data_IF_807478843949
#
_entry.id   IF_807478843949
#
_cell.length_a   1.000
_cell.length_b   1.000
_cell.length_c   1.000
_cell.angle_alpha   90.00
_cell.angle_beta   90.00
_cell.angle_gamma   90.00
#
_symmetry.space_group_name_H-M   'P 1'
#
loop_
_entity.id
_entity.type
_entity.pdbx_description
1 polymer ?
#
# COMPACT_ATOMS: atom_id res chain seq x y z
N UNK A 1 -21.03 3.96 -10.38
CA UNK A 1 -20.03 4.48 -11.33
C UNK A 1 -20.31 3.87 -12.49
N UNK A 2 -20.50 4.24 -13.53
CA UNK A 2 -20.93 3.69 -14.97
C UNK A 2 -20.08 2.69 -15.38
N UNK A 3 -19.01 2.55 -15.24
CA UNK A 3 -17.59 1.57 -16.01
C UNK A 3 -17.51 0.53 -15.40
N UNK A 4 -18.07 0.35 -13.91
CA UNK A 4 -17.50 -0.89 -12.69
C UNK A 4 -18.27 -1.99 -13.65
N UNK A 5 -19.57 -2.12 -14.38
CA UNK A 5 -20.42 -3.05 -14.60
C UNK A 5 -19.44 -3.64 -15.79
N UNK A 6 -18.52 -3.09 -16.45
CA UNK A 6 -17.99 -3.74 -17.57
C UNK A 6 -16.97 -4.61 -17.21
N UNK A 7 -16.04 -4.17 -16.21
CA UNK A 7 -14.45 -5.14 -15.70
C UNK A 7 -15.24 -5.99 -14.56
N UNK A 8 -16.55 -6.02 -14.20
CA UNK A 8 -17.13 -7.57 -13.53
C UNK A 8 -17.95 -8.23 -13.98
N UNK A 9 -17.75 -8.68 -15.64
CA UNK A 9 -18.75 -9.25 -16.70
C UNK A 9 -18.45 -10.87 -16.46
N UNK A 10 -19.22 -11.79 -16.17
CA UNK A 10 -18.74 -12.97 -15.67
C UNK A 10 -18.28 -13.53 -17.06
N UNK A 11 -19.32 -13.30 -17.80
CA UNK A 11 -18.80 -14.18 -19.56
C UNK A 11 -17.15 -13.72 -20.12
N UNK A 12 -17.06 -12.11 -19.24
CA UNK A 12 -15.50 -11.97 -20.07
C UNK A 12 -14.46 -12.54 -19.33
N UNK A 13 -15.05 -12.42 -17.59
CA UNK A 13 -14.12 -13.33 -16.55
C UNK A 13 -13.76 -14.60 -16.97
N UNK A 14 -15.04 -15.71 -17.04
CA UNK A 14 -15.14 -17.07 -17.92
C UNK A 14 -13.76 -17.27 -18.94
N UNK A 15 -13.84 -16.01 -19.88
CA UNK A 15 -13.73 -16.00 -21.48
C UNK A 15 -12.11 -15.72 -21.13
N UNK A 16 -11.67 -15.00 -20.38
CA UNK A 16 -10.21 -14.98 -20.02
C UNK A 16 -9.82 -15.45 -19.00
N UNK A 17 -10.28 -16.43 -18.33
CA UNK A 17 -9.60 -17.57 -17.50
C UNK A 17 -9.28 -19.31 -18.31
N UNK A 18 -10.41 -18.91 -19.26
CA UNK A 18 -10.08 -20.08 -20.66
C UNK A 18 -8.73 -19.71 -20.96
N UNK A 19 -9.23 -18.55 -21.20
CA UNK A 19 -7.62 -17.97 -22.31
C UNK A 19 -6.34 -18.10 -21.79
N UNK A 20 -6.08 -18.12 -19.92
CA UNK A 20 -5.23 -17.94 -19.31
C UNK A 20 -4.80 -19.79 -19.76
N UNK A 21 -6.02 -20.89 -19.62
CA UNK A 21 -5.62 -22.05 -19.47
C UNK A 21 -5.20 -22.52 -20.72
N UNK A 22 -5.31 -21.90 -22.17
CA UNK A 22 -5.13 -22.52 -22.99
C UNK A 22 -3.37 -21.95 -23.42
N UNK A 23 -2.93 -20.67 -22.99
CA UNK A 23 -2.07 -20.02 -23.40
C UNK A 23 -0.57 -21.03 -22.17
N UNK A 24 -1.41 -21.70 -20.63
CA UNK A 24 -0.65 -22.48 -19.57
C UNK A 24 -0.64 -23.97 -20.25
N UNK A 25 -1.56 -23.95 -20.99
CA UNK A 25 -1.09 -25.75 -21.91
C UNK A 25 -0.10 -25.72 -22.79
N UNK A 26 0.35 -24.90 -23.05
CA UNK A 26 1.52 -24.69 -23.87
C UNK A 26 3.09 -24.10 -22.84
N UNK A 27 2.89 -24.68 -22.06
CA UNK A 27 4.21 -24.04 -20.83
C UNK A 27 4.64 -25.26 -19.99
N UNK A 28 5.58 -26.01 -20.24
CA UNK A 28 5.60 -27.09 -19.23
C UNK A 28 6.35 -26.91 -18.06
N UNK A 29 6.06 -25.95 -17.50
CA UNK A 29 6.62 -25.35 -16.06
C UNK A 29 5.41 -24.79 -15.46
N UNK A 30 6.21 -24.42 -14.36
CA UNK A 30 5.33 -23.52 -12.87
C UNK A 30 5.43 -22.09 -13.41
N UNK A 31 4.78 -21.53 -13.58
CA UNK A 31 4.56 -19.98 -13.61
C UNK A 31 4.58 -19.15 -12.75
N UNK A 32 5.20 -18.37 -11.88
CA UNK A 32 4.65 -17.46 -10.39
C UNK A 32 4.54 -16.07 -11.07
N UNK A 33 3.51 -15.44 -11.07
CA UNK A 33 3.28 -14.55 -10.83
C UNK A 33 3.17 -13.61 -9.28
N UNK A 34 3.81 -12.22 -9.10
CA UNK A 34 3.23 -11.75 -8.18
C UNK A 34 2.48 -10.15 -7.98
N UNK A 35 1.59 -10.29 -7.76
CA UNK A 35 1.36 -8.60 -7.00
C UNK A 35 1.91 -8.24 -6.11
N UNK A 36 2.11 -6.66 -5.64
CA UNK A 36 2.91 -6.05 -4.84
C UNK A 36 2.07 -4.65 -4.30
N UNK A 37 0.53 -5.15 -4.18
CA UNK A 37 -0.29 -4.21 -3.78
C UNK A 37 -1.59 -4.69 -2.66
N UNK A 38 -2.04 -4.07 -1.66
CA UNK A 38 -3.23 -4.59 -1.09
C UNK A 38 -4.34 -4.88 -1.28
N UNK A 39 -5.01 -3.62 -2.13
CA UNK A 39 -5.98 -3.77 -2.81
C UNK A 39 -5.88 -4.93 -3.93
N UNK A 40 -4.82 -5.16 -4.49
CA UNK A 40 -4.90 -6.75 -5.70
C UNK A 40 -4.81 -7.88 -4.83
N UNK A 41 -4.20 -7.81 -3.58
CA UNK A 41 -4.13 -8.73 -3.12
C UNK A 41 -5.96 -9.24 -2.57
N UNK A 42 -6.51 -8.06 -2.23
CA UNK A 42 -8.19 -8.03 -1.47
C UNK A 42 -8.68 -8.35 -2.77
N UNK A 43 -8.64 -7.82 -3.60
CA UNK A 43 -9.83 -8.07 -5.01
C UNK A 43 -9.77 -9.77 -5.33
N UNK A 44 -7.68 -10.17 -5.92
CA UNK A 44 -7.93 -11.87 -5.85
C UNK A 44 -8.67 -12.54 -5.10
N UNK A 45 -8.67 -12.33 -3.53
CA UNK A 45 -9.05 -13.02 -1.95
C UNK A 45 -10.69 -12.80 -2.69
N UNK A 46 -11.46 -11.92 -2.51
CA UNK A 46 -12.77 -11.39 -3.15
C UNK A 46 -13.03 -11.98 -4.11
N UNK A 47 -12.50 -12.22 -5.07
CA UNK A 47 -13.48 -12.37 -6.71
C UNK A 47 -12.56 -14.09 -6.77
N UNK A 48 -12.08 -14.41 -6.04
CA UNK A 48 -11.84 -16.36 -6.44
C UNK A 48 -10.89 -16.33 -7.33
N UNK A 49 -9.96 -15.32 -7.64
CA UNK A 49 -9.02 -15.39 -8.87
C UNK A 49 -7.83 -16.19 -8.73
N UNK A 50 -7.34 -17.10 -7.58
CA UNK A 50 -6.54 -17.54 -7.55
C UNK A 50 -7.16 -19.15 -8.01
N UNK A 51 -8.29 -19.14 -7.37
CA UNK A 51 -8.88 -21.05 -7.69
C UNK A 51 -9.88 -20.82 -9.32
N UNK A 52 -9.30 -19.42 -9.83
CA UNK A 52 -9.40 -19.44 -11.45
C UNK A 52 -8.30 -19.74 -12.41
N UNK A 53 -7.50 -19.67 -11.77
CA UNK A 53 -5.87 -19.83 -12.56
C UNK A 53 -5.26 -21.41 -12.69
N UNK A 54 -4.79 -21.73 -13.79
CA UNK A 54 -4.60 -23.43 -13.58
C UNK A 54 -3.35 -23.89 -12.80
N UNK A 55 -3.51 -25.44 -12.79
CA UNK A 55 -2.40 -25.76 -11.34
C UNK A 55 -0.88 -25.10 -10.92
N UNK A 56 -0.51 -24.86 -12.53
CA UNK A 56 1.12 -24.34 -13.20
C UNK A 56 1.09 -23.05 -13.30
N UNK A 57 0.01 -22.36 -12.79
CA UNK A 57 0.32 -20.77 -12.80
C UNK A 57 -0.08 -20.44 -10.83
N UNK A 58 1.31 -19.45 -10.16
CA UNK A 58 0.90 -19.38 -9.14
C UNK A 58 0.68 -17.81 -9.09
N UNK A 59 -0.24 -17.21 -8.05
CA UNK A 59 -0.47 -15.98 -8.03
C UNK A 59 0.24 -15.62 -6.76
N UNK A 60 1.24 -15.05 -6.34
CA UNK A 60 1.83 -14.80 -4.69
C UNK A 60 1.36 -13.06 -4.87
N UNK A 61 1.29 -12.97 -3.34
CA UNK A 61 0.78 -11.91 -2.73
C UNK A 61 2.11 -11.13 -2.09
N UNK A 62 2.80 -10.02 -2.63
CA UNK A 62 4.03 -9.75 -2.06
C UNK A 62 3.64 -8.28 -1.15
N UNK A 63 4.69 -7.67 -0.68
CA UNK A 63 4.47 -6.84 0.59
C UNK A 63 4.03 -5.46 -0.21
N UNK A 64 2.25 -5.54 -0.28
CA UNK A 64 2.11 -4.73 -0.90
C UNK A 64 0.81 -3.43 0.38
N UNK A 65 1.40 -3.82 1.49
CA UNK A 65 0.64 -3.17 3.10
C UNK A 65 1.97 -1.89 3.38
N UNK A 66 1.78 -0.95 3.26
CA UNK A 66 2.84 -0.19 3.77
C UNK A 66 2.89 0.13 5.26
N UNK A 67 1.35 -0.44 5.93
CA UNK A 67 1.59 -0.23 7.51
C UNK A 67 2.54 -1.93 7.30
N UNK A 68 2.28 -2.78 7.29
CA UNK A 68 2.53 -4.50 7.73
C UNK A 68 3.85 -4.32 7.28
N UNK A 69 4.52 -3.61 6.55
CA UNK A 69 6.24 -3.55 6.47
C UNK A 69 6.90 -2.51 7.35
N UNK A 70 6.21 -1.41 8.24
CA UNK A 70 6.44 -0.35 9.20
C UNK A 70 7.15 -0.85 9.98
N UNK A 71 7.98 -0.73 10.32
CA UNK A 71 9.89 -1.06 11.27
C UNK A 71 8.93 -0.95 12.39
N UNK A 72 9.48 -1.32 13.53
CA UNK A 72 8.87 -1.17 14.84
C UNK A 72 9.96 0.16 15.18
N UNK A 73 11.14 0.17 15.48
CA UNK A 73 11.69 1.54 15.45
C UNK A 73 10.55 2.89 14.91
N UNK A 74 10.11 2.53 14.22
CA UNK A 74 8.97 3.57 13.33
C UNK A 74 7.28 3.95 14.73
N UNK A 75 7.05 2.66 14.70
CA UNK A 75 6.06 2.76 16.33
C UNK A 75 6.65 3.21 17.13
N UNK A 76 7.39 2.58 17.61
CA UNK A 76 8.51 3.13 19.16
C UNK A 76 8.70 4.38 19.22
N UNK A 77 8.74 4.80 18.52
CA UNK A 77 9.17 6.95 18.06
C UNK A 77 7.39 7.54 18.18
N UNK A 78 6.19 6.70 17.59
CA UNK A 78 5.02 7.56 17.61
C UNK A 78 4.67 7.11 18.75
N UNK A 79 4.47 5.77 20.00
CA UNK A 79 4.57 5.31 21.20
C UNK A 79 5.33 6.97 21.87
N UNK A 80 6.58 7.36 21.74
CA UNK A 80 7.33 8.02 22.44
C UNK A 80 6.73 9.55 22.62
N UNK A 81 6.35 10.03 21.40
CA UNK A 81 5.42 11.14 21.24
C UNK A 81 3.72 10.55 21.66
N UNK A 82 3.28 9.98 21.62
CA UNK A 82 1.93 9.95 22.53
C UNK A 82 2.10 9.89 24.16
N UNK A 83 3.34 9.36 24.53
CA UNK A 83 3.27 9.63 26.12
C UNK A 83 4.05 11.03 26.57
N UNK A 84 4.33 12.20 25.64
CA UNK A 84 4.46 13.18 25.69
C UNK A 84 3.33 14.02 26.21
N UNK A 85 3.43 14.95 27.04
CA UNK A 85 2.63 16.03 27.34
C UNK A 85 2.23 16.96 26.23
N UNK A 86 1.03 17.92 26.29
CA UNK A 86 0.77 18.52 25.15
C UNK A 86 0.54 18.03 23.66
N UNK A 87 1.26 16.71 23.41
CA UNK A 87 0.95 16.16 22.06
C UNK A 87 -0.41 15.34 21.84
N UNK A 88 -0.79 15.82 20.80
CA UNK A 88 -1.19 14.92 19.54
C UNK A 88 -0.74 14.02 19.07
N UNK A 89 -1.31 12.70 18.73
CA UNK A 89 -0.79 12.14 17.65
C UNK A 89 -1.63 11.07 16.82
N UNK A 90 -1.93 11.60 15.27
CA UNK A 90 -3.09 11.86 14.20
C UNK A 90 -2.39 10.57 13.45
N UNK A 91 -3.40 9.76 13.25
CA UNK A 91 -2.85 8.16 12.59
C UNK A 91 -4.16 8.04 11.30
N UNK A 92 -3.97 7.11 10.28
CA UNK A 92 -4.77 5.86 10.00
C UNK A 92 -5.14 5.36 10.83
N UNK A 93 -6.62 4.64 10.75
CA UNK A 93 -6.82 3.42 11.68
C UNK A 93 -6.53 2.38 11.94
N UNK A 94 -5.43 1.89 10.62
CA UNK A 94 -5.04 0.87 10.72
C UNK A 94 -4.01 0.59 11.36
N UNK A 95 -3.29 1.74 11.72
CA UNK A 95 -1.82 1.60 12.31
C UNK A 95 -2.15 1.51 14.14
N UNK A 96 -3.71 2.23 14.06
CA UNK A 96 -3.89 1.92 16.30
C UNK A 96 -3.19 0.79 16.77
N UNK A 97 -3.82 -0.47 16.36
CA UNK A 97 -3.25 -1.60 17.22
C UNK A 97 -2.23 -2.07 16.27
N UNK A 98 -1.03 -1.67 15.72
CA UNK A 98 -0.17 -2.34 15.37
C UNK A 98 0.83 -1.98 16.61
N UNK A 99 1.21 -3.26 17.12
CA UNK A 99 2.23 -3.54 17.87
C UNK A 99 3.69 -3.11 17.97
N UNK A 100 4.48 -1.96 18.51
CA UNK A 100 5.29 -1.59 18.81
C UNK A 100 6.36 -2.87 19.99
N UNK A 101 7.41 -2.29 20.36
CA UNK A 101 8.39 -2.78 21.15
C UNK A 101 7.75 -3.34 22.15
N UNK A 102 7.13 -2.31 22.75
CA UNK A 102 6.29 -1.85 24.25
C UNK A 102 5.00 -2.12 24.30
N UNK A 103 4.02 -1.31 23.28
CA UNK A 103 2.62 -1.03 23.46
C UNK A 103 2.60 -0.51 22.11
N UNK A 104 1.10 -0.33 21.96
CA UNK A 104 0.54 0.08 21.03
C UNK A 104 -0.40 1.19 21.13
N UNK A 105 -0.32 2.12 20.00
CA UNK A 105 -1.40 3.59 20.71
C UNK A 105 -2.66 2.96 20.84
N UNK A 106 -3.29 1.97 20.37
CA UNK A 106 -4.61 2.25 21.05
C UNK A 106 -4.10 1.57 22.65
N UNK A 107 -3.34 1.02 23.33
CA UNK A 107 -2.88 1.07 24.16
C UNK A 107 -2.61 2.12 25.02
N UNK A 108 -1.92 3.10 24.61
CA UNK A 108 -1.58 4.59 25.13
C UNK A 108 -2.19 5.27 25.06
N UNK A 109 -3.55 5.26 24.10
CA UNK A 109 -4.74 5.79 23.87
C UNK A 109 -5.58 5.44 25.61
N UNK A 110 -5.53 3.93 26.05
CA UNK A 110 -6.16 3.40 27.31
C UNK A 110 -5.43 4.32 28.25
N UNK A 111 -4.45 4.27 28.50
CA UNK A 111 -3.31 5.24 29.34
C UNK A 111 -3.07 6.73 29.20
N UNK A 112 -4.28 7.52 28.66
CA UNK A 112 -4.89 8.71 28.59
C UNK A 112 -3.79 9.60 27.19
N UNK A 113 -3.17 8.86 26.43
CA UNK A 113 -2.62 9.37 25.58
C UNK A 113 -3.47 9.98 24.84
N UNK A 114 -3.25 11.51 23.66
CA UNK A 114 -4.35 11.84 22.79
C UNK A 114 -4.19 11.31 21.36
N UNK A 115 -4.94 10.31 20.77
CA UNK A 115 -4.19 9.65 19.81
C UNK A 115 -6.14 10.14 19.12
N UNK A 116 -5.75 10.40 17.42
CA UNK A 116 -6.55 11.12 16.91
C UNK A 116 -6.49 9.85 15.74
N UNK A 117 -7.63 9.47 14.98
CA UNK A 117 -7.56 8.68 14.42
C UNK A 117 -8.39 9.77 13.06
N UNK A 118 -7.93 9.74 11.96
CA UNK A 118 -8.16 10.66 10.42
C UNK A 118 -8.34 9.71 9.27
N UNK A 119 -9.03 10.16 8.44
CA UNK A 119 -9.16 9.68 7.36
C UNK A 119 -8.59 10.60 6.03
N UNK A 120 -7.66 11.42 6.63
CA UNK A 120 -6.94 12.35 5.42
C UNK A 120 -5.77 13.03 6.18
N UNK A 121 -4.61 13.55 5.59
CA UNK A 121 -3.37 14.36 6.01
C UNK A 121 -4.27 15.81 6.31
N UNK A 122 -5.53 15.72 5.57
CA UNK A 122 -5.97 17.29 5.69
C UNK A 122 -6.84 17.45 7.44
N UNK A 123 -7.13 16.53 7.94
CA UNK A 123 -7.83 15.93 9.01
C UNK A 123 -7.06 16.81 10.19
N UNK A 124 -5.89 16.00 9.88
CA UNK A 124 -4.77 15.84 10.44
C UNK A 124 -4.02 17.39 11.12
N UNK A 125 -3.88 18.33 9.73
CA UNK A 125 -3.80 19.25 9.41
C UNK A 125 -5.05 20.14 10.41
N UNK A 126 -6.32 20.19 10.22
CA UNK A 126 -7.47 20.70 10.66
C UNK A 126 -6.99 20.83 12.15
N UNK A 127 -7.43 19.37 12.81
CA UNK A 127 -6.50 19.31 14.28
C UNK A 127 -5.61 19.84 14.69
N UNK A 128 -3.94 20.41 14.07
CA UNK A 128 -3.30 21.54 14.44
C UNK A 128 -4.06 22.82 14.09
N UNK A 129 -4.64 23.05 13.43
CA UNK A 129 -5.54 24.63 13.23
C UNK A 129 -6.23 24.74 14.54
N UNK A 130 -7.29 23.28 14.68
CA UNK A 130 -7.95 23.62 16.13
C UNK A 130 -7.20 23.44 17.49
N UNK A 131 -6.02 23.22 17.49
CA UNK A 131 -5.26 23.10 19.20
C UNK A 131 -3.81 23.84 19.27
N UNK A 132 -3.54 24.71 18.55
CA UNK A 132 -2.35 26.10 18.43
C UNK A 132 -1.74 25.80 19.96
N UNK A 133 -1.81 25.13 20.98
CA UNK A 133 -1.01 25.49 21.78
C UNK A 133 -0.86 23.84 22.08
N UNK A 134 -1.28 22.91 21.45
CA UNK A 134 -0.80 21.59 21.50
C UNK A 134 0.50 21.06 20.36
N UNK A 135 1.32 20.44 19.95
CA UNK A 135 2.07 19.31 19.17
C UNK A 135 1.47 18.88 18.08
N UNK A 136 0.94 18.72 17.31
CA UNK A 136 0.48 17.63 16.56
C UNK A 136 0.96 16.88 15.84
N UNK A 137 1.24 15.88 15.65
CA UNK A 137 2.32 14.50 14.94
C UNK A 137 0.84 13.64 14.28
N UNK A 138 1.37 14.28 13.00
CA UNK A 138 0.86 12.94 11.69
C UNK A 138 1.53 12.12 11.35
N UNK A 139 0.93 10.60 11.32
CA UNK A 139 1.57 9.51 11.09
C UNK A 139 2.14 9.37 9.45
N UNK A 140 2.72 10.18 8.85
CA UNK A 140 3.06 9.69 7.37
C UNK A 140 3.47 8.29 6.83
N UNK A 141 2.61 7.50 6.79
CA UNK A 141 3.02 6.29 6.61
C UNK A 141 1.94 5.93 4.91
N UNK A 142 2.68 5.29 4.04
CA UNK A 142 1.79 5.25 2.99
C UNK A 142 3.01 4.72 1.46
N UNK A 143 2.74 4.35 0.79
CA UNK A 143 3.63 4.39 -0.20
C UNK A 143 3.25 6.01 -1.26
N UNK A 144 3.78 5.75 -2.64
CA UNK A 144 3.84 6.32 -3.29
C UNK A 144 2.24 7.47 -3.45
N UNK A 145 1.42 6.74 -3.43
CA UNK A 145 0.27 7.13 -3.31
C UNK A 145 -0.65 8.01 -2.12
N UNK A 146 0.03 7.90 -0.77
CA UNK A 146 0.00 8.60 0.13
C UNK A 146 0.59 9.39 0.31
N UNK A 147 2.03 10.03 -0.14
CA UNK A 147 2.96 10.48 -0.31
C UNK A 147 2.81 12.16 -0.52
N UNK A 148 1.68 12.94 -2.01
CA UNK A 148 1.42 13.33 -2.11
C UNK A 148 0.46 14.05 -1.47
N UNK A 149 -0.53 13.64 -0.48
CA UNK A 149 -1.41 14.35 -0.23
C UNK A 149 -1.09 14.37 1.27
N UNK A 150 0.24 14.19 1.54
CA UNK A 150 0.98 14.34 3.05
C UNK A 150 1.94 15.72 2.54
N UNK A 151 2.25 15.60 1.53
CA UNK A 151 3.36 16.55 1.10
C UNK A 151 2.74 18.58 1.17
N UNK A 152 1.26 17.47 0.73
CA UNK A 152 -0.03 19.14 0.84
C UNK A 152 0.05 19.35 1.68
N UNK A 153 -0.16 18.40 2.71
CA UNK A 153 -0.71 19.03 4.09
C UNK A 153 0.30 20.01 4.48
N UNK A 154 1.70 19.70 4.67
CA UNK A 154 3.12 20.26 5.17
C UNK A 154 3.14 21.55 4.36
N UNK A 155 2.93 21.82 3.16
CA UNK A 155 2.86 22.85 2.40
C UNK A 155 1.84 23.88 2.73
N UNK A 156 0.55 23.11 2.95
CA UNK A 156 -0.79 24.72 3.34
C UNK A 156 -0.32 24.70 5.17
N UNK A 157 0.39 24.05 5.68
CA UNK A 157 0.79 24.29 6.77
C UNK A 157 2.18 25.94 6.91
N UNK A 158 2.22 25.37 5.87
CA UNK A 158 3.50 26.22 6.33
C UNK A 158 2.92 27.87 5.58
N UNK A 159 1.93 27.42 4.86
CA UNK A 159 1.02 29.02 3.95
C UNK A 159 0.22 29.74 5.50
N UNK A 160 -0.49 28.48 6.28
CA UNK A 160 -1.03 29.23 7.38
C UNK A 160 -0.13 29.22 8.45
N UNK A 161 1.12 29.54 8.32
CA UNK A 161 1.74 29.55 9.54
C UNK A 161 2.12 28.26 10.70
N UNK A 162 1.72 27.12 10.28
CA UNK A 162 0.97 26.46 11.69
C UNK A 162 3.10 26.03 11.78
N UNK A 163 2.98 26.08 13.61
CA UNK A 163 4.46 25.91 13.95
C UNK A 163 4.30 24.82 14.78
N UNK A 164 2.89 23.95 14.74
CA UNK A 164 2.24 22.99 15.75
C UNK A 164 2.56 21.36 14.91
N UNK A 165 2.43 21.49 13.89
CA UNK A 165 2.00 20.39 12.51
C UNK A 165 3.16 19.76 12.35
N UNK A 166 3.58 18.53 12.62
CA UNK A 166 4.38 17.86 12.16
C UNK A 166 4.34 16.41 11.30
N UNK A 167 5.32 16.09 10.80
CA UNK A 167 4.73 15.04 10.04
C UNK A 167 5.97 13.66 10.49
N UNK A 168 5.85 12.47 11.06
CA UNK A 168 6.58 11.57 11.26
C UNK A 168 6.21 10.65 10.00
N UNK A 169 7.48 11.06 9.08
CA UNK A 169 7.70 10.41 7.96
C UNK A 169 8.13 8.72 7.81
N UNK A 170 7.31 8.20 7.08
CA UNK A 170 7.41 6.87 7.43
C UNK A 170 6.99 5.98 5.98
N UNK A 171 7.14 7.31 4.96
CA UNK A 171 6.64 6.48 3.32
C UNK A 171 7.86 5.98 2.64
N UNK A 172 7.60 4.54 2.04
CA UNK A 172 8.11 3.79 1.39
C UNK A 172 7.91 4.00 0.08
N UNK A 173 8.65 3.78 -1.11
CA UNK A 173 8.45 3.74 -2.71
C UNK A 173 8.70 1.89 -3.13
N UNK A 174 7.55 1.59 -3.88
CA UNK A 174 8.12 0.25 -4.65
C UNK A 174 9.46 0.22 -4.95
N UNK A 175 10.12 1.03 -6.27
CA UNK A 175 11.23 0.51 -6.59
C UNK A 175 12.14 -0.71 -5.63
N UNK A 176 12.61 -0.08 -4.87
CA UNK A 176 13.19 -0.86 -3.62
C UNK A 176 13.01 -2.66 -3.31
N UNK A 177 11.73 -2.74 -3.00
CA UNK A 177 11.27 -3.75 -2.62
C UNK A 177 11.29 -4.74 -3.62
N UNK A 178 10.52 -3.86 -4.77
CA UNK A 178 10.16 -5.18 -5.80
C UNK A 178 11.65 -5.33 -6.43
N UNK A 179 12.69 -4.81 -6.02
CA UNK A 179 14.22 -5.46 -6.74
C UNK A 179 15.24 -6.12 -5.35
N UNK A 180 14.51 -6.09 -4.61
CA UNK A 180 14.65 -7.37 -3.45
C UNK A 180 14.17 -8.32 -3.89
N UNK A 181 12.79 -8.50 -4.02
CA UNK A 181 11.77 -9.34 -4.80
C UNK A 181 12.42 -10.22 -6.07
N UNK A 182 12.95 -9.36 -7.05
CA UNK A 182 13.65 -9.66 -8.42
C UNK A 182 14.77 -10.40 -8.21
N UNK A 183 15.63 -9.86 -7.07
CA UNK A 183 17.05 -10.14 -6.54
C UNK A 183 16.90 -12.08 -5.93
N UNK A 184 15.71 -12.53 -5.28
CA UNK A 184 15.47 -13.67 -4.58
C UNK A 184 14.91 -14.77 -5.54
N UNK A 185 16.33 -15.34 -5.73
CA UNK A 185 15.97 -16.62 -6.92
C UNK A 185 15.02 -17.99 -5.94
N UNK A 186 15.02 -17.60 -5.04
CA UNK A 186 14.43 -19.03 -4.33
C UNK A 186 12.37 -18.57 -4.42
N UNK A 187 12.15 -17.44 -4.90
CA UNK A 187 11.12 -16.77 -5.25
C UNK A 187 10.69 -16.79 -6.37
N UNK A 188 11.51 -17.35 -7.22
CA UNK A 188 11.21 -17.90 -8.98
C UNK A 188 10.23 -17.14 -9.77
N UNK A 189 10.10 -15.81 -9.42
CA UNK A 189 9.06 -14.65 -10.24
C UNK A 189 9.19 -14.56 -11.53
N UNK A 190 8.96 -15.01 -12.18
CA UNK A 190 8.31 -14.50 -13.76
C UNK A 190 7.91 -13.51 -14.37
N UNK A 191 7.14 -12.76 -13.39
CA UNK A 191 6.53 -11.64 -14.15
C UNK A 191 5.71 -11.28 -12.48
N UNK A 192 5.74 -9.38 -12.85
CA UNK A 192 4.67 -8.25 -11.28
C UNK A 192 3.45 -7.92 -12.06
N UNK A 193 2.60 -8.11 -11.48
CA UNK A 193 1.29 -7.27 -11.35
C UNK A 193 1.45 -6.09 -11.05
N UNK A 194 1.79 -5.00 -11.28
CA UNK A 194 2.47 -3.38 -10.88
C UNK A 194 0.91 -2.81 -10.39
N UNK A 195 1.40 -2.19 -9.27
CA UNK A 195 0.18 -1.39 -8.29
C UNK A 195 -0.53 -0.07 -9.08
N UNK A 196 -1.35 -0.41 -9.51
CA UNK A 196 -2.26 0.78 -10.43
C UNK A 196 -2.40 2.26 -9.65
N UNK A 197 -2.32 2.40 -8.30
CA UNK A 197 -2.90 3.61 -8.05
C UNK A 197 -1.51 4.26 -7.75
N UNK A 198 -0.21 3.24 -7.30
CA UNK A 198 1.16 4.00 -7.49
C UNK A 198 1.82 4.36 -8.46
N UNK A 199 0.86 3.50 -10.16
CA UNK A 199 1.10 3.92 -11.12
C UNK A 199 0.63 5.17 -11.83
N UNK A 200 -0.51 5.27 -10.80
CA UNK A 200 -1.28 6.87 -11.54
C UNK A 200 -0.46 7.88 -10.73
N UNK A 201 0.63 8.09 -9.53
CA UNK A 201 0.99 8.92 -9.12
C UNK A 201 2.23 9.05 -10.08
N UNK A 202 3.32 7.71 -9.83
CA UNK A 202 4.54 7.96 -10.63
C UNK A 202 4.52 7.41 -12.10
N UNK A 203 3.30 6.66 -12.93
CA UNK A 203 3.94 6.52 -14.15
C UNK A 203 4.18 4.87 -13.72
N UNK A 204 4.10 4.19 -15.41
CA UNK A 204 5.04 2.79 -15.25
C UNK A 204 6.58 2.76 -15.23
N UNK A 205 7.38 4.12 -15.58
CA UNK A 205 8.43 4.15 -15.27
C UNK A 205 9.62 3.46 -14.46
N UNK A 206 8.96 3.87 -13.37
CA UNK A 206 9.47 3.12 -11.78
C UNK A 206 9.18 1.84 -12.16
N UNK A 207 9.17 1.06 -13.01
CA UNK A 207 9.00 -0.33 -12.91
C UNK A 207 9.85 -0.87 -14.33
N UNK A 208 10.48 -0.10 -14.73
CA UNK A 208 10.95 -0.36 -16.16
C UNK A 208 12.20 -1.02 -16.09
N UNK A 209 12.89 -1.33 -14.66
CA UNK A 209 14.64 -1.77 -14.38
C UNK A 209 14.07 -2.90 -13.91
N UNK A 210 12.98 -3.85 -14.10
CA UNK A 210 12.05 -5.43 -13.77
C UNK A 210 12.52 -6.06 -15.12
N UNK A 211 12.53 -5.42 -16.25
CA UNK A 211 12.16 -5.62 -17.40
C UNK A 211 14.05 -5.77 -18.13
N UNK A 212 14.17 -4.86 -18.03
CA UNK A 212 15.79 -4.06 -18.25
C UNK A 212 16.64 -4.47 -17.32
N UNK A 213 16.72 -4.97 -16.42
CA UNK A 213 18.07 -5.19 -15.14
C UNK A 213 17.85 -6.68 -15.07
N UNK A 214 16.40 -7.22 -15.20
CA UNK A 214 16.15 -8.57 -14.71
C UNK A 214 15.55 -9.71 -15.34
N UNK A 215 14.95 -8.95 -16.49
CA UNK A 215 14.05 -9.50 -17.64
C UNK A 215 12.75 -10.01 -17.29
N UNK A 216 12.52 -9.49 -16.33
CA UNK A 216 11.25 -10.34 -15.56
C UNK A 216 10.31 -8.80 -15.91
N UNK A 217 9.24 -9.24 -16.98
CA UNK A 217 7.92 -8.76 -17.11
C UNK A 217 6.86 -8.16 -16.06
N UNK A 218 6.89 -7.29 -16.30
CA UNK A 218 6.09 -6.17 -15.26
C UNK A 218 4.42 -5.53 -16.21
N UNK A 219 3.46 -6.02 -15.78
CA UNK A 219 2.17 -4.55 -16.17
C UNK A 219 1.28 -4.48 -15.60
N UNK A 220 1.04 -3.13 -15.60
CA UNK A 220 0.03 -2.28 -14.56
C UNK A 220 -1.28 -2.43 -14.76
N UNK A 221 -2.01 -3.01 -13.68
CA UNK A 221 -2.92 -3.29 -13.59
C UNK A 221 -4.59 -2.30 -12.66
N UNK A 222 -5.33 -2.53 -13.51
CA UNK A 222 -6.42 -1.99 -12.16
C UNK A 222 -6.84 -2.79 -11.11
N UNK A 223 -8.15 -2.83 -10.48
CA UNK A 223 -8.04 -3.19 -9.32
C UNK A 223 -9.74 -4.85 -9.30
N UNK A 224 -9.91 -4.37 -10.57
CA UNK A 224 -11.04 -5.42 -10.89
C UNK A 224 -11.04 -6.53 -11.04
N UNK A 225 -11.71 -7.96 -11.30
CA UNK A 225 -11.20 -9.27 -11.28
C UNK A 225 -10.79 -9.03 -13.12
N UNK A 226 -11.32 -8.51 -14.28
CA UNK A 226 -10.86 -8.53 -15.42
C UNK A 226 -9.56 -7.92 -15.34
N UNK A 227 -9.61 -6.53 -14.91
CA UNK A 227 -7.84 -5.94 -15.03
C UNK A 227 -6.79 -7.21 -14.68
N UNK A 228 -6.94 -8.21 -13.68
CA UNK A 228 -6.26 -9.05 -12.56
C UNK A 228 -5.85 -9.98 -13.63
N UNK A 229 -6.54 -10.95 -14.48
CA UNK A 229 -6.78 -11.58 -15.14
C UNK A 229 -6.40 -11.18 -16.65
N UNK A 230 -6.67 -9.76 -17.64
CA UNK A 230 -6.05 -9.79 -18.52
C UNK A 230 -4.29 -9.54 -18.66
#
# INVERSE_FOLDING_TARGET
MKYLNEFRQKELVDKLAKGIDQLMADIDRKVTLMEVCGTHTMAAFRYGIKDLLPANLHLLSGPGCPVCVTANDYLDRAIAYARKEGMIVATFGDMVKVPGSSSSLAEEASNGAEIRVVYSSLEALKIAQENREKKVIFLGIGFETTAPTVASSILTAGEDKLSNYFVLSGHKIMPPIMRALAQDHELKIDGFICPGHVSTITGSKIYEFLSRDYGIPCVVAGFEPIDILQ
#
